data_IF_046702106773
#
_entry.id   IF_046702106773
#
_cell.length_a   1.000
_cell.length_b   1.000
_cell.length_c   1.000
_cell.angle_alpha   90.00
_cell.angle_beta   90.00
_cell.angle_gamma   90.00
#
_symmetry.space_group_name_H-M   'P 1'
#
loop_
_entity.id
_entity.type
_entity.pdbx_description
1 polymer ?
#
# COMPACT_ATOMS: atom_id res chain seq x y z
N UNK A 1 -2.97 -21.99 -36.90
CA UNK A 1 -3.98 -20.62 -36.31
C UNK A 1 -3.31 -19.45 -36.69
N UNK A 2 -3.51 -18.38 -37.38
CA UNK A 2 -2.82 -17.36 -37.12
C UNK A 2 -2.36 -16.45 -35.61
N UNK A 3 -1.51 -16.01 -35.37
CA UNK A 3 -0.97 -15.07 -34.65
C UNK A 3 -2.25 -13.86 -34.45
N UNK A 4 -3.13 -13.73 -33.38
CA UNK A 4 -3.82 -12.34 -34.08
C UNK A 4 -3.26 -11.61 -33.18
N UNK A 5 -3.34 -10.04 -33.95
CA UNK A 5 -2.23 -9.51 -32.94
C UNK A 5 -3.23 -9.09 -31.59
N UNK A 6 -2.25 -8.77 -30.54
CA UNK A 6 -3.05 -8.43 -29.38
C UNK A 6 -3.34 -6.96 -29.48
N UNK A 7 -4.42 -6.25 -28.67
CA UNK A 7 -5.04 -5.68 -29.15
C UNK A 7 -5.37 -5.02 -27.47
N UNK A 8 -5.30 -2.92 -27.44
CA UNK A 8 -5.55 -3.18 -25.84
C UNK A 8 -6.43 -2.09 -26.19
N UNK A 9 -7.65 -1.53 -24.84
CA UNK A 9 -8.32 -0.48 -25.42
C UNK A 9 -9.04 -0.06 -24.17
N UNK A 10 -9.46 0.93 -23.69
CA UNK A 10 -10.15 1.16 -22.05
C UNK A 10 -11.18 0.77 -22.29
N UNK A 11 -12.52 0.57 -21.20
CA UNK A 11 -13.37 -0.25 -21.04
C UNK A 11 -14.26 0.88 -21.41
N UNK A 12 -15.62 0.11 -21.88
CA UNK A 12 -16.91 1.07 -21.46
C UNK A 12 -17.96 0.47 -20.35
N UNK A 13 -19.05 0.62 -19.79
CA UNK A 13 -20.16 -0.20 -18.96
C UNK A 13 -20.44 -1.27 -20.23
N UNK A 14 -20.43 -1.52 -21.23
CA UNK A 14 -20.71 -2.57 -21.89
C UNK A 14 -20.12 -3.76 -21.40
N UNK A 15 -18.41 -3.77 -21.41
CA UNK A 15 -17.39 -4.31 -21.32
C UNK A 15 -17.69 -5.27 -19.58
N UNK A 16 -18.14 -4.37 -18.70
CA UNK A 16 -17.94 -4.85 -17.44
C UNK A 16 -18.59 -6.36 -16.91
N UNK A 17 -19.49 -6.58 -17.58
CA UNK A 17 -19.65 -7.94 -17.19
C UNK A 17 -18.45 -9.31 -17.68
N UNK A 18 -18.24 -9.10 -19.02
CA UNK A 18 -17.16 -10.28 -19.43
C UNK A 18 -15.76 -9.58 -18.43
N UNK A 19 -15.30 -8.31 -18.62
CA UNK A 19 -14.26 -7.97 -17.65
C UNK A 19 -14.27 -8.57 -16.37
N UNK A 20 -15.20 -8.49 -15.59
CA UNK A 20 -15.50 -8.71 -14.11
C UNK A 20 -15.57 -10.43 -14.81
N UNK A 21 -16.12 -11.64 -15.32
CA UNK A 21 -16.03 -12.53 -15.61
C UNK A 21 -14.14 -12.82 -16.08
N UNK A 22 -13.60 -12.37 -16.38
CA UNK A 22 -12.07 -12.48 -16.82
C UNK A 22 -11.39 -12.28 -15.13
N UNK A 23 -11.47 -11.00 -14.41
CA UNK A 23 -11.10 -11.08 -13.24
C UNK A 23 -11.70 -12.08 -12.22
N UNK A 24 -12.42 -12.46 -11.86
CA UNK A 24 -13.06 -13.41 -11.14
C UNK A 24 -12.06 -15.14 -11.52
N UNK A 25 -12.02 -15.08 -12.46
CA UNK A 25 -11.64 -16.47 -13.48
C UNK A 25 -10.13 -16.46 -12.75
N UNK A 26 -9.42 -15.15 -13.12
CA UNK A 26 -8.12 -15.32 -13.38
C UNK A 26 -7.80 -15.22 -11.30
N UNK A 27 -8.61 -14.71 -10.49
CA UNK A 27 -8.59 -14.52 -9.27
C UNK A 27 -9.31 -16.04 -8.38
N UNK A 28 -9.34 -16.58 -9.09
CA UNK A 28 -10.02 -17.83 -8.63
C UNK A 28 -11.34 -17.66 -7.47
N UNK A 29 -12.09 -16.59 -8.20
CA UNK A 29 -13.15 -16.63 -7.36
C UNK A 29 -14.79 -17.09 -8.18
N UNK A 30 -15.46 -16.53 -7.49
CA UNK A 30 -17.33 -17.49 -8.38
C UNK A 30 -17.36 -16.69 -9.26
N UNK A 31 -17.04 -17.28 -10.33
CA UNK A 31 -17.29 -16.84 -11.58
C UNK A 31 -18.83 -16.10 -11.72
N UNK A 32 -19.67 -16.32 -11.01
CA UNK A 32 -21.22 -15.81 -10.97
C UNK A 32 -21.75 -14.71 -10.35
N UNK A 33 -20.21 -14.53 -9.10
CA UNK A 33 -20.49 -13.64 -8.06
C UNK A 33 -19.99 -12.28 -8.68
N UNK A 34 -20.48 -11.96 -9.88
CA UNK A 34 -20.33 -10.48 -10.75
C UNK A 34 -19.72 -9.10 -10.06
N UNK A 35 -20.75 -9.19 -9.12
CA UNK A 35 -21.01 -8.04 -7.79
C UNK A 35 -19.49 -7.97 -7.39
N UNK A 36 -18.47 -7.74 -8.29
CA UNK A 36 -17.05 -7.59 -7.12
C UNK A 36 -17.32 -5.91 -6.55
N UNK A 37 -17.00 -5.59 -5.21
CA UNK A 37 -17.33 -4.16 -5.24
C UNK A 37 -15.93 -3.35 -5.44
N UNK A 38 -14.79 -4.06 -5.67
CA UNK A 38 -13.75 -3.53 -6.09
C UNK A 38 -14.35 -2.68 -7.81
N UNK A 39 -15.19 -3.35 -8.36
CA UNK A 39 -15.73 -2.57 -9.82
C UNK A 39 -15.82 -0.82 -9.75
N UNK A 40 -16.53 -0.49 -8.65
CA UNK A 40 -17.15 0.61 -7.90
C UNK A 40 -16.38 1.46 -7.89
N UNK A 41 -14.84 0.92 -7.66
CA UNK A 41 -13.78 1.89 -7.94
C UNK A 41 -13.18 2.32 -9.14
N UNK A 42 -13.40 1.72 -10.31
CA UNK A 42 -12.02 1.85 -11.47
C UNK A 42 -13.01 3.11 -12.15
N UNK A 43 -11.53 3.85 -12.61
CA UNK A 43 -12.14 4.86 -13.32
C UNK A 43 -11.97 4.00 -14.89
N UNK A 44 -13.09 4.28 -15.67
CA UNK A 44 -13.34 3.72 -16.92
C UNK A 44 -11.94 4.51 -18.06
N UNK A 45 -11.95 5.35 -18.50
CA UNK A 45 -11.15 5.94 -18.89
C UNK A 45 -9.63 5.51 -18.88
N UNK A 46 -9.48 4.49 -17.69
CA UNK A 46 -8.17 4.56 -17.22
C UNK A 46 -8.03 2.92 -16.96
N UNK A 47 -9.03 1.75 -17.19
CA UNK A 47 -9.13 0.67 -16.99
C UNK A 47 -9.21 0.19 -18.27
N UNK A 48 -8.32 -1.25 -18.77
CA UNK A 48 -8.03 -1.34 -19.85
C UNK A 48 -9.05 -3.02 -19.98
N UNK A 49 -8.94 -3.61 -21.12
CA UNK A 49 -9.10 -4.62 -21.32
C UNK A 49 -8.08 -4.90 -22.65
N UNK A 50 -7.59 -5.94 -22.69
CA UNK A 50 -6.41 -6.75 -23.60
C UNK A 50 -7.24 -7.82 -24.36
N UNK A 51 -7.61 -7.68 -25.75
CA UNK A 51 -7.88 -8.44 -26.53
C UNK A 51 -7.09 -9.58 -27.28
N UNK A 52 -7.78 -10.64 -27.72
CA UNK A 52 -7.28 -11.88 -29.26
C UNK A 52 -8.11 -11.78 -29.22
N UNK A 53 -8.45 -10.73 -31.08
CA UNK A 53 -9.96 -10.89 -31.69
C UNK A 53 -10.52 -9.85 -30.75
N UNK A 54 -11.83 -10.28 -30.90
CA UNK A 54 -12.75 -9.93 -29.70
C UNK A 54 -12.92 -10.63 -28.59
N UNK A 55 -12.46 -11.56 -27.91
CA UNK A 55 -11.89 -11.95 -27.10
C UNK A 55 -11.49 -11.19 -25.62
N UNK A 56 -12.14 -10.59 -24.50
CA UNK A 56 -11.32 -10.08 -23.71
C UNK A 56 -10.58 -11.23 -23.06
N UNK A 57 -9.04 -10.97 -22.92
CA UNK A 57 -8.22 -11.97 -22.95
C UNK A 57 -7.35 -11.47 -21.10
N UNK A 58 -7.63 -10.41 -21.19
CA UNK A 58 -6.83 -9.83 -19.82
C UNK A 58 -7.38 -8.43 -19.41
N UNK A 59 -7.30 -8.04 -17.99
CA UNK A 59 -7.97 -7.10 -17.69
C UNK A 59 -6.47 -6.24 -16.69
N UNK A 60 -7.28 -4.59 -16.63
CA UNK A 60 -6.14 -4.13 -15.72
C UNK A 60 -6.56 -2.68 -15.36
N UNK A 61 -6.48 -2.06 -14.19
CA UNK A 61 -6.96 -0.40 -13.82
C UNK A 61 -6.23 -0.03 -13.25
N UNK A 62 -6.04 1.71 -13.24
CA UNK A 62 -5.01 2.44 -12.55
C UNK A 62 -6.05 3.21 -12.20
N UNK A 63 -6.11 3.43 -10.32
CA UNK A 63 -7.32 3.97 -9.46
C UNK A 63 -6.01 5.31 -9.42
N UNK A 64 -6.93 6.64 -9.75
CA UNK A 64 -6.57 8.25 -9.52
C UNK A 64 -5.91 8.31 -7.92
N UNK A 65 -4.87 8.18 -7.17
CA UNK A 65 -4.58 8.60 -6.02
C UNK A 65 -3.79 9.44 -5.84
N UNK A 66 -3.55 9.81 -4.35
CA UNK A 66 -2.05 10.59 -3.42
C UNK A 66 -2.13 9.64 -2.50
N UNK A 67 -0.68 9.62 -2.25
CA UNK A 67 0.16 8.98 -1.55
C UNK A 67 1.41 9.90 -0.75
N UNK A 68 1.06 9.83 0.74
CA UNK A 68 2.34 10.56 1.48
C UNK A 68 3.27 9.87 1.35
N UNK A 69 4.23 10.68 0.93
CA UNK A 69 5.70 10.82 1.34
C UNK A 69 6.66 10.94 2.30
N UNK A 70 8.09 10.45 2.55
CA UNK A 70 8.90 10.72 3.57
C UNK A 70 8.89 12.28 3.80
N UNK A 71 8.56 13.42 4.56
CA UNK A 71 8.56 14.76 4.47
C UNK A 71 6.98 15.05 4.55
N UNK A 72 5.91 14.26 4.36
CA UNK A 72 4.45 14.61 4.63
C UNK A 72 3.58 15.27 3.23
N UNK A 73 4.73 15.31 2.05
CA UNK A 73 3.93 15.60 0.59
C UNK A 73 2.88 14.64 0.31
N UNK A 74 1.75 15.01 -0.63
CA UNK A 74 1.22 14.39 -0.93
C UNK A 74 1.42 14.35 -2.51
N UNK A 75 1.72 13.04 -2.96
CA UNK A 75 2.04 12.91 -4.19
C UNK A 75 1.31 12.38 -5.32
N UNK A 76 1.01 12.77 -6.76
CA UNK A 76 -0.19 11.93 -7.68
C UNK A 76 0.38 10.28 -7.38
N UNK A 77 0.01 9.35 -7.50
CA UNK A 77 0.26 7.96 -7.87
C UNK A 77 -1.30 7.16 -8.15
N UNK A 78 -0.36 6.48 -9.59
CA UNK A 78 -1.09 5.61 -10.43
C UNK A 78 -1.44 4.39 -9.65
N UNK A 79 -2.42 3.77 -9.08
CA UNK A 79 -2.60 2.71 -8.22
C UNK A 79 -3.13 1.48 -9.08
N UNK A 80 -2.26 0.59 -9.08
CA UNK A 80 -2.55 -0.34 -10.21
C UNK A 80 -3.21 -1.62 -9.38
N UNK A 81 -4.23 -1.99 -10.09
CA UNK A 81 -5.41 -2.86 -9.54
C UNK A 81 -5.71 -4.19 -10.81
N UNK A 82 -6.75 -4.85 -10.22
CA UNK A 82 -7.44 -5.98 -11.29
C UNK A 82 -6.72 -6.11 -12.90
N UNK A 83 -5.02 -6.36 -12.16
CA UNK A 83 -4.60 -7.05 -13.23
C UNK A 83 -4.46 -8.64 -13.39
N UNK A 84 -5.39 -8.72 -14.45
CA UNK A 84 -5.39 -10.32 -14.88
C UNK A 84 -4.96 -10.80 -16.60
N UNK A 85 -4.56 -11.99 -16.36
CA UNK A 85 -4.52 -12.60 -17.87
C UNK A 85 -4.93 -14.32 -18.24
N UNK A 86 -6.06 -14.40 -18.53
CA UNK A 86 -6.78 -15.64 -18.50
C UNK A 86 -5.96 -16.59 -18.43
N UNK A 87 -5.71 -18.47 -18.08
CA UNK A 87 -4.63 -18.65 -17.89
C UNK A 87 -4.01 -19.07 -19.18
N UNK A 88 -5.37 -19.43 -20.26
CA UNK A 88 -4.73 -19.91 -21.81
C UNK A 88 -3.93 -18.89 -22.86
N UNK A 89 -3.67 -17.71 -21.87
CA UNK A 89 -3.43 -16.68 -22.52
C UNK A 89 -1.63 -16.08 -22.03
N UNK A 90 -1.41 -16.86 -21.08
CA UNK A 90 -0.36 -16.91 -19.91
C UNK A 90 0.84 -16.70 -21.25
N UNK A 91 2.36 -16.07 -20.93
CA UNK A 91 3.22 -15.66 -21.73
C UNK A 91 3.04 -15.89 -23.03
N UNK A 92 2.29 -14.64 -23.33
CA UNK A 92 2.29 -14.57 -25.32
C UNK A 92 2.32 -12.77 -24.98
N UNK A 93 3.07 -12.40 -24.29
CA UNK A 93 2.74 -10.65 -23.88
C UNK A 93 2.31 -9.96 -23.32
N UNK A 94 0.84 -10.86 -22.89
CA UNK A 94 -0.29 -10.13 -22.36
C UNK A 94 -0.03 -8.80 -21.32
N UNK A 95 0.29 -9.29 -20.19
CA UNK A 95 0.49 -8.50 -18.90
C UNK A 95 1.88 -7.35 -19.38
N UNK A 96 2.64 -7.28 -20.08
CA UNK A 96 3.83 -6.57 -20.66
C UNK A 96 2.76 -5.07 -21.77
N UNK A 97 1.77 -5.70 -22.48
CA UNK A 97 1.24 -4.81 -23.14
C UNK A 97 0.74 -3.68 -22.20
N UNK A 98 0.46 -4.62 -21.54
CA UNK A 98 -1.24 -3.74 -20.38
C UNK A 98 0.30 -2.74 -19.49
N UNK A 99 1.24 -3.00 -18.82
CA UNK A 99 1.97 -2.83 -17.91
C UNK A 99 2.52 -1.20 -19.01
N UNK A 100 3.20 -1.59 -19.87
CA UNK A 100 3.62 -0.61 -21.01
C UNK A 100 2.24 0.56 -21.59
N UNK A 101 1.44 0.01 -21.49
CA UNK A 101 0.64 1.00 -21.88
C UNK A 101 -0.10 2.12 -20.70
N UNK A 102 0.15 1.65 -19.44
CA UNK A 102 0.17 2.33 -17.74
C UNK A 102 0.99 3.20 -17.33
N UNK A 103 1.65 2.65 -17.87
CA UNK A 103 3.37 3.06 -17.39
C UNK A 103 3.71 4.38 -18.06
N UNK A 104 3.13 4.23 -19.57
CA UNK A 104 3.34 5.29 -20.13
C UNK A 104 2.35 6.09 -20.50
N UNK A 105 1.01 5.82 -19.93
CA UNK A 105 0.06 7.14 -19.82
C UNK A 105 -0.01 7.60 -18.69
N UNK A 106 0.93 7.50 -17.36
CA UNK A 106 0.84 7.86 -16.17
C UNK A 106 2.15 8.70 -16.11
N UNK A 107 3.46 7.95 -16.90
CA UNK A 107 4.46 9.30 -17.76
C UNK A 107 3.84 10.55 -18.83
N UNK A 108 2.79 10.12 -19.45
CA UNK A 108 2.20 11.45 -20.33
C UNK A 108 1.59 12.25 -18.85
N UNK A 109 0.52 11.48 -18.61
CA UNK A 109 -0.51 12.31 -17.19
C UNK A 109 0.48 12.96 -16.29
N UNK A 110 1.86 12.91 -16.06
CA UNK A 110 2.99 13.35 -14.67
C UNK A 110 2.69 12.96 -13.22
N UNK A 111 2.47 11.59 -13.62
CA UNK A 111 2.51 10.88 -12.26
C UNK A 111 3.40 10.13 -11.90
N UNK A 112 4.27 10.94 -11.17
CA UNK A 112 5.77 10.21 -10.92
C UNK A 112 6.28 9.24 -10.60
N UNK A 113 5.07 8.74 -10.02
CA UNK A 113 5.07 6.97 -8.84
C UNK A 113 3.53 6.07 -9.47
N UNK A 114 4.38 4.90 -9.54
CA UNK A 114 2.76 4.05 -9.79
C UNK A 114 2.80 2.70 -8.28
N UNK A 115 2.36 2.25 -7.91
CA UNK A 115 1.93 1.22 -6.43
C UNK A 115 1.21 0.41 -6.74
N UNK A 116 1.18 -0.74 -6.21
CA UNK A 116 0.22 -1.86 -6.41
C UNK A 116 0.98 -2.51 -4.75
N UNK A 117 -0.73 -3.72 -4.90
CA UNK A 117 -0.46 -4.75 -3.99
C UNK A 117 0.27 -6.42 -5.22
N UNK A 118 1.14 -7.25 -4.67
CA UNK A 118 1.06 -8.19 -5.35
C UNK A 118 0.69 -9.15 -5.61
N UNK A 119 -0.64 -9.77 -6.15
CA UNK A 119 -1.31 -11.33 -6.08
C UNK A 119 0.03 -11.84 -5.90
N UNK A 120 1.31 -11.96 -6.95
CA UNK A 120 2.29 -12.88 -7.15
C UNK A 120 3.79 -12.10 -7.63
N UNK A 121 4.48 -12.03 -6.67
CA UNK A 121 5.71 -11.22 -6.23
C UNK A 121 6.69 -11.32 -6.87
N UNK A 122 6.53 -12.57 -7.89
CA UNK A 122 7.39 -12.75 -8.85
C UNK A 122 7.32 -11.62 -10.32
N UNK A 123 6.18 -11.51 -10.45
CA UNK A 123 5.77 -10.80 -11.99
C UNK A 123 6.44 -9.32 -12.01
N UNK A 124 6.05 -8.25 -10.42
CA UNK A 124 6.19 -7.19 -11.12
C UNK A 124 7.73 -6.19 -11.02
N UNK A 125 8.83 -7.09 -10.43
CA UNK A 125 10.12 -6.71 -10.76
C UNK A 125 10.65 -6.47 -12.02
N UNK A 126 9.92 -6.97 -13.13
CA UNK A 126 10.50 -7.19 -14.38
C UNK A 126 9.99 -6.06 -15.38
N UNK A 127 8.70 -5.03 -14.36
CA UNK A 127 8.03 -4.03 -14.73
C UNK A 127 8.87 -2.85 -14.21
N UNK A 128 9.64 -2.88 -13.29
CA UNK A 128 10.65 -2.10 -11.85
C UNK A 128 9.90 -1.34 -10.94
N UNK A 129 8.80 -2.59 -10.44
CA UNK A 129 8.57 -2.24 -9.70
C UNK A 129 9.11 -2.94 -8.28
N UNK A 130 9.55 -1.95 -7.36
CA UNK A 130 9.95 -2.29 -6.12
C UNK A 130 9.47 -3.12 -5.20
N UNK A 131 9.78 -3.95 -4.50
CA UNK A 131 9.26 -4.76 -3.28
C UNK A 131 9.18 -4.13 -1.96
N UNK A 132 8.08 -4.49 -0.82
CA UNK A 132 8.52 -3.94 0.28
C UNK A 132 8.47 -2.43 0.44
N UNK A 133 8.33 -1.64 -0.96
CA UNK A 133 7.93 -0.47 -0.26
C UNK A 133 7.43 0.33 0.93
N UNK A 134 6.20 -0.80 1.36
CA UNK A 134 5.69 -0.90 2.37
C UNK A 134 5.58 -2.20 2.99
N UNK A 135 5.78 -2.12 4.66
CA UNK A 135 5.39 -3.73 4.91
C UNK A 135 4.09 -3.93 5.24
N UNK A 136 3.65 -5.03 5.71
CA UNK A 136 2.39 -5.21 6.33
C UNK A 136 2.72 -5.94 7.63
N UNK A 137 2.26 -5.60 8.92
CA UNK A 137 2.93 -6.40 10.25
C UNK A 137 1.43 -6.79 10.56
N UNK A 138 0.93 -8.16 10.52
CA UNK A 138 0.03 -8.54 11.09
C UNK A 138 -0.01 -8.90 12.62
N UNK A 139 -0.26 -8.06 13.50
CA UNK A 139 -0.24 -8.88 14.81
C UNK A 139 -1.49 -9.53 15.76
N UNK A 140 -1.21 -10.41 16.54
CA UNK A 140 -2.18 -10.78 17.51
C UNK A 140 -1.94 -10.42 18.87
N UNK A 141 -2.66 -10.25 19.20
CA UNK A 141 -2.62 -9.97 21.50
C UNK A 141 -3.53 -10.62 22.08
N UNK A 142 -3.35 -10.90 23.15
CA UNK A 142 -4.33 -11.02 24.16
C UNK A 142 -5.07 -9.92 24.26
N UNK A 143 -6.39 -9.95 24.97
CA UNK A 143 -6.85 -8.93 25.51
C UNK A 143 -6.61 -8.85 27.21
N UNK A 144 -6.88 -7.98 28.09
CA UNK A 144 -6.52 -7.52 29.31
C UNK A 144 -5.14 -7.73 29.59
N UNK A 145 -4.18 -7.49 28.73
CA UNK A 145 -2.64 -6.53 28.78
C UNK A 145 -2.98 -5.51 29.36
N UNK A 146 -2.13 -5.14 30.39
CA UNK A 146 -1.56 -4.29 30.85
C UNK A 146 -0.76 -3.05 29.81
N UNK A 147 -1.01 -1.75 30.50
CA UNK A 147 -0.35 -0.86 29.27
C UNK A 147 0.82 -0.78 30.56
N UNK A 148 2.17 -0.81 30.25
CA UNK A 148 3.41 0.23 30.68
C UNK A 148 2.98 1.43 32.03
N UNK A 149 3.19 0.90 33.34
CA UNK A 149 3.17 2.79 34.19
C UNK A 149 3.33 3.84 33.31
N UNK A 150 3.84 3.80 32.42
CA UNK A 150 4.27 5.41 31.92
C UNK A 150 3.09 5.70 30.96
N UNK A 151 2.59 4.72 30.29
CA UNK A 151 1.42 5.33 29.38
C UNK A 151 0.53 5.58 29.41
N UNK A 152 -0.38 6.76 29.57
CA UNK A 152 -1.16 7.34 29.87
C UNK A 152 -2.69 6.71 29.31
N UNK A 153 -3.63 6.62 29.90
CA UNK A 153 -4.70 7.10 29.40
C UNK A 153 -5.68 7.77 30.05
N UNK A 154 -6.51 8.14 29.07
CA UNK A 154 -7.65 8.81 29.37
C UNK A 154 -8.82 8.90 30.26
N UNK A 155 -10.13 9.17 30.86
CA UNK A 155 -11.33 9.29 31.13
C UNK A 155 -12.15 9.27 29.87
N UNK A 156 -11.79 9.53 28.70
CA UNK A 156 -12.69 9.97 27.58
C UNK A 156 -12.86 8.50 27.38
N UNK A 157 -14.84 8.83 27.04
CA UNK A 157 -15.41 8.10 26.40
C UNK A 157 -15.60 7.82 24.95
N UNK A 158 -15.35 6.48 25.04
CA UNK A 158 -15.47 5.96 23.35
C UNK A 158 -17.04 5.76 23.34
N UNK A 159 -17.68 6.61 22.06
CA UNK A 159 -18.67 6.22 22.06
C UNK A 159 -18.94 5.17 21.03
N UNK A 160 -19.78 4.46 21.39
CA UNK A 160 -20.22 3.59 19.98
C UNK A 160 -21.58 4.09 19.32
N UNK A 161 -21.30 4.15 17.86
CA UNK A 161 -22.14 4.79 16.81
C UNK A 161 -22.89 3.67 15.63
N UNK A 162 -23.81 4.39 15.03
CA UNK A 162 -24.17 3.84 13.83
C UNK A 162 -22.94 4.02 12.54
N UNK A 163 -22.68 3.27 11.21
CA UNK A 163 -22.28 3.77 10.12
C UNK A 163 -22.65 4.59 9.37
N UNK A 164 -23.60 5.43 10.08
CA UNK A 164 -23.99 6.83 9.21
C UNK A 164 -23.64 7.72 10.01
N UNK A 165 -23.87 7.65 11.59
CA UNK A 165 -23.06 8.49 12.20
C UNK A 165 -21.96 8.68 11.90
N UNK A 166 -20.89 7.60 12.30
CA UNK A 166 -19.64 7.65 12.27
C UNK A 166 -18.98 8.01 10.85
N UNK A 167 -19.21 7.89 9.77
CA UNK A 167 -18.41 7.84 8.46
C UNK A 167 -18.35 9.45 8.03
N UNK A 168 -18.60 10.68 8.47
CA UNK A 168 -18.37 12.31 8.13
C UNK A 168 -17.71 12.26 9.24
N UNK A 169 -17.51 11.77 10.56
CA UNK A 169 -15.95 12.58 11.47
C UNK A 169 -14.78 11.53 10.53
N UNK A 170 -15.24 10.02 10.46
CA UNK A 170 -13.91 9.35 10.07
C UNK A 170 -13.04 9.48 8.52
N UNK A 171 -13.89 10.22 7.83
CA UNK A 171 -13.42 10.86 6.59
C UNK A 171 -12.45 12.23 6.99
N UNK A 172 -12.64 12.97 8.12
CA UNK A 172 -11.90 14.03 8.27
C UNK A 172 -11.10 13.50 9.12
N UNK A 173 -11.19 12.91 10.01
CA UNK A 173 -10.12 12.10 10.52
C UNK A 173 -8.94 11.39 9.63
N UNK A 174 -9.14 10.48 9.04
CA UNK A 174 -8.56 10.31 7.81
C UNK A 174 -7.60 10.62 6.98
N UNK A 175 -8.38 11.76 6.69
CA UNK A 175 -8.00 13.23 5.39
C UNK A 175 -6.80 13.60 6.42
N UNK A 176 -6.85 14.25 7.80
CA UNK A 176 -5.58 14.91 8.23
C UNK A 176 -4.61 13.44 8.59
N UNK A 177 -5.26 12.67 9.06
CA UNK A 177 -4.32 11.63 9.65
C UNK A 177 -3.47 11.25 8.41
N UNK A 178 -3.92 10.75 7.38
CA UNK A 178 -3.16 10.49 5.99
C UNK A 178 -2.32 11.22 5.50
N UNK A 179 -1.92 12.56 6.35
CA UNK A 179 -1.52 13.61 5.06
C UNK A 179 0.15 13.36 6.08
N UNK A 180 0.41 12.74 7.17
CA UNK A 180 1.41 12.94 8.33
C UNK A 180 1.82 11.20 7.96
N UNK A 181 1.13 10.48 7.78
CA UNK A 181 1.87 9.00 7.64
C UNK A 181 2.00 8.51 6.29
N UNK A 182 3.75 7.82 6.06
CA UNK A 182 3.57 7.61 4.85
C UNK A 182 3.51 6.37 4.60
N UNK A 183 3.17 6.49 3.09
CA UNK A 183 2.26 5.27 2.72
C UNK A 183 0.68 5.15 2.22
N UNK A 184 0.57 6.07 3.08
CA UNK A 184 -1.45 6.56 3.47
C UNK A 184 -2.18 7.32 2.34
N UNK A 185 -3.51 7.08 1.56
CA UNK A 185 -3.28 6.92 0.00
C UNK A 185 -4.86 7.98 0.59
N UNK A 186 -5.58 8.66 -0.53
CA UNK A 186 -6.48 9.37 -0.66
C UNK A 186 -7.55 8.59 -0.85
N UNK A 187 -8.84 8.75 -0.36
CA UNK A 187 -9.83 7.91 -0.63
C UNK A 187 -10.65 9.15 -1.22
N UNK A 188 -11.48 8.16 -2.61
CA UNK A 188 -12.64 8.61 -2.71
C UNK A 188 -14.20 8.15 -2.05
N UNK A 189 -15.25 8.57 -2.32
CA UNK A 189 -16.35 8.12 -1.98
C UNK A 189 -16.74 6.30 -2.32
N UNK A 190 -16.18 5.89 -3.64
CA UNK A 190 -16.10 4.52 -3.45
C UNK A 190 -15.46 3.62 -2.91
N UNK A 191 -14.04 4.60 -2.76
CA UNK A 191 -13.01 3.61 -1.88
C UNK A 191 -14.13 3.29 -0.58
N UNK A 192 -14.21 4.21 -0.13
CA UNK A 192 -15.06 3.96 1.78
C UNK A 192 -16.18 3.43 1.38
N UNK A 193 -16.87 3.08 0.27
CA UNK A 193 -17.34 1.81 0.40
C UNK A 193 -17.09 0.64 0.47
N UNK A 194 -16.13 0.50 -0.60
CA UNK A 194 -15.60 -0.68 -0.32
C UNK A 194 -14.32 -1.26 0.49
N UNK A 195 -14.03 -0.12 1.74
CA UNK A 195 -12.86 -0.66 2.61
C UNK A 195 -14.03 -0.91 3.51
N UNK A 196 -15.10 0.08 3.96
CA UNK A 196 -16.53 -0.41 5.27
C UNK A 196 -17.97 -1.16 4.66
N UNK A 197 -17.21 -1.66 3.08
CA UNK A 197 -18.85 -2.60 2.89
C UNK A 197 -18.71 -3.53 3.57
N UNK A 198 -20.11 -4.28 4.22
CA UNK A 198 -20.73 -4.71 4.98
C UNK A 198 -21.56 -5.65 5.02
N UNK A 199 -21.59 -6.34 3.83
CA UNK A 199 -22.12 -7.23 2.89
C UNK A 199 -22.03 -8.59 3.62
N UNK A 200 -22.98 -9.11 3.95
CA UNK A 200 -23.21 -10.79 4.67
C UNK A 200 -21.97 -11.62 4.58
N UNK A 201 -22.53 -11.73 2.91
CA UNK A 201 -21.60 -12.98 2.04
C UNK A 201 -19.71 -12.54 2.44
N UNK A 202 -19.86 -11.62 2.25
CA UNK A 202 -18.22 -10.53 2.39
C UNK A 202 -17.79 -11.01 4.39
N UNK A 203 -18.86 -11.44 4.90
CA UNK A 203 -18.10 -11.24 6.49
C UNK A 203 -17.29 -12.30 6.91
N UNK A 204 -17.58 -13.42 6.27
CA UNK A 204 -16.70 -14.98 6.24
C UNK A 204 -16.61 -15.72 7.71
N UNK A 205 -17.81 -14.98 8.50
CA UNK A 205 -18.45 -15.98 9.58
C UNK A 205 -18.21 -14.73 10.65
N UNK A 206 -17.85 -13.55 10.49
CA UNK A 206 -17.76 -12.26 11.14
C UNK A 206 -19.16 -12.04 11.60
N UNK A 207 -18.62 -10.85 12.75
CA UNK A 207 -20.34 -9.70 12.67
C UNK A 207 -20.41 -8.83 11.45
N UNK A 208 -21.26 -7.99 11.86
CA UNK A 208 -21.17 -6.58 11.28
C UNK A 208 -19.91 -5.58 11.44
N UNK A 209 -19.69 -4.88 10.78
CA UNK A 209 -19.03 -3.86 11.75
C UNK A 209 -19.35 -2.64 12.86
N UNK A 210 -18.70 -2.82 14.00
CA UNK A 210 -18.72 -1.65 15.10
C UNK A 210 -17.41 -0.94 15.00
N UNK A 211 -18.51 0.55 14.96
CA UNK A 211 -18.14 1.98 15.13
C UNK A 211 -17.88 2.64 16.04
N UNK A 212 -16.44 3.18 16.54
CA UNK A 212 -15.91 3.16 18.19
C UNK A 212 -15.41 4.77 17.92
N UNK A 213 -15.89 5.62 18.19
CA UNK A 213 -14.91 7.15 18.03
C UNK A 213 -14.85 7.58 19.50
N UNK A 214 -13.69 8.28 19.19
CA UNK A 214 -13.07 8.74 20.26
C UNK A 214 -12.83 10.53 20.10
N UNK A 215 -12.60 11.55 20.52
CA UNK A 215 -12.40 12.75 19.84
C UNK A 215 -11.81 12.81 18.79
N UNK A 216 -10.49 12.75 18.83
CA UNK A 216 -9.30 12.52 17.82
C UNK A 216 -9.22 11.32 17.34
N UNK A 217 -9.73 10.50 17.16
CA UNK A 217 -9.64 8.90 16.46
C UNK A 217 -11.08 8.18 16.24
N UNK A 218 -10.42 7.18 15.50
CA UNK A 218 -11.28 6.05 15.47
C UNK A 218 -11.15 4.64 15.26
N UNK A 219 -12.00 3.51 15.95
CA UNK A 219 -11.61 1.96 15.48
C UNK A 219 -13.36 1.65 14.93
N UNK A 220 -12.69 0.74 13.89
CA UNK A 220 -13.63 -0.24 13.89
C UNK A 220 -13.23 -1.61 13.86
N UNK A 221 -14.26 -2.40 14.14
CA UNK A 221 -13.56 -3.89 13.83
C UNK A 221 -14.72 -4.66 13.77
N UNK A 222 -14.52 -5.81 13.74
CA UNK A 222 -15.84 -7.07 14.11
C UNK A 222 -15.39 -8.08 14.69
N UNK A 223 -16.54 -8.73 15.20
CA UNK A 223 -16.33 -9.78 15.87
C UNK A 223 -16.30 -11.31 15.44
N UNK A 224 -15.33 -12.03 15.58
CA UNK A 224 -15.39 -13.52 15.51
C UNK A 224 -15.95 -14.35 16.66
N UNK A 225 -17.48 -14.84 16.96
CA UNK A 225 -17.89 -15.42 17.93
C UNK A 225 -17.10 -17.18 18.33
N UNK A 226 -16.51 -17.06 19.27
CA UNK A 226 -15.88 -18.17 19.65
C UNK A 226 -16.61 -18.82 21.09
N UNK A 227 -16.66 -19.86 21.66
CA UNK A 227 -16.54 -20.60 23.12
C UNK A 227 -16.62 -21.53 23.14
N UNK A 228 -16.54 -22.16 24.20
CA UNK A 228 -15.88 -23.32 24.87
C UNK A 228 -16.55 -23.64 26.87
N UNK A 229 -16.14 -24.90 26.75
CA UNK A 229 -16.45 -25.41 27.94
C UNK A 229 -16.00 -24.12 29.14
N UNK A 230 -15.40 -22.96 28.90
CA UNK A 230 -14.63 -21.89 29.75
C UNK A 230 -15.08 -21.08 29.75
N UNK A 231 -16.30 -20.74 28.75
CA UNK A 231 -16.80 -19.37 28.55
C UNK A 231 -16.41 -18.84 27.13
N UNK A 232 -16.61 -17.89 26.93
CA UNK A 232 -16.75 -16.80 25.99
C UNK A 232 -15.17 -17.06 25.66
N UNK A 233 -15.03 -16.93 23.77
CA UNK A 233 -13.77 -16.38 23.40
C UNK A 233 -13.65 -15.83 22.07
N UNK A 234 -14.41 -14.76 22.12
CA UNK A 234 -14.54 -14.14 21.14
C UNK A 234 -12.90 -13.37 20.11
N UNK A 235 -13.23 -12.77 19.33
CA UNK A 235 -11.64 -12.69 18.56
C UNK A 235 -12.49 -11.40 18.18
N UNK A 236 -11.93 -9.96 18.30
CA UNK A 236 -11.76 -8.81 17.57
C UNK A 236 -10.90 -8.95 16.49
N UNK A 237 -11.60 -8.67 15.27
CA UNK A 237 -10.79 -8.63 14.16
C UNK A 237 -11.01 -6.94 14.12
N UNK A 238 -9.38 -6.02 14.20
CA UNK A 238 -9.74 -4.74 14.00
C UNK A 238 -9.68 -4.82 12.03
N UNK A 239 -10.46 -3.55 12.15
CA UNK A 239 -10.62 -3.42 10.23
C UNK A 239 -9.47 -2.08 9.91
N UNK A 240 -9.73 -1.06 11.05
CA UNK A 240 -9.27 0.29 11.28
C UNK A 240 -8.70 1.11 12.40
N UNK A 241 -7.84 1.39 12.91
CA UNK A 241 -7.88 2.11 14.12
C UNK A 241 -7.05 3.50 13.69
N UNK A 242 -7.61 4.56 13.56
CA UNK A 242 -7.02 5.85 13.02
C UNK A 242 -7.16 7.18 13.95
N UNK A 243 -6.13 7.67 14.44
CA UNK A 243 -6.15 8.34 15.61
C UNK A 243 -4.94 9.88 15.20
N UNK A 244 -5.35 10.61 15.72
CA UNK A 244 -4.39 12.48 15.64
C UNK A 244 -3.42 12.63 16.55
N UNK A 245 -4.19 11.83 17.85
CA UNK A 245 -2.75 12.07 18.79
C UNK A 245 -2.15 10.56 19.59
N UNK A 246 -1.12 10.51 20.38
CA UNK A 246 -0.76 9.29 20.86
C UNK A 246 -1.76 8.88 22.27
N UNK A 247 -2.20 10.45 22.66
CA UNK A 247 -3.08 9.83 23.68
C UNK A 247 -4.58 9.33 23.45
N UNK A 248 -5.54 9.60 21.84
CA UNK A 248 -6.23 8.72 21.11
C UNK A 248 -5.77 7.50 20.81
N UNK A 249 -4.86 7.22 20.83
CA UNK A 249 -3.74 5.93 20.36
C UNK A 249 -3.90 4.91 21.53
N UNK A 250 -3.53 5.51 22.66
CA UNK A 250 -3.30 4.57 23.92
C UNK A 250 -5.26 4.45 24.52
N UNK A 251 -5.60 5.06 24.47
CA UNK A 251 -6.91 5.03 24.83
C UNK A 251 -8.00 4.30 24.27
N UNK A 252 -8.37 4.37 22.88
CA UNK A 252 -8.75 3.13 21.92
C UNK A 252 -8.25 1.85 22.16
N UNK A 253 -6.60 1.65 22.14
CA UNK A 253 -6.36 0.37 22.65
C UNK A 253 -6.75 -0.25 23.90
N UNK A 254 -6.24 0.80 24.92
CA UNK A 254 -7.40 0.52 25.90
C UNK A 254 -8.34 0.03 26.00
N UNK A 255 -9.61 0.46 25.36
CA UNK A 255 -10.96 0.30 25.11
C UNK A 255 -10.70 -1.22 24.63
N UNK A 256 -9.75 -1.04 23.40
CA UNK A 256 -10.22 -2.83 22.39
C UNK A 256 -9.77 -3.39 23.97
N UNK A 257 -8.72 -3.71 24.77
CA UNK A 257 -8.01 -4.33 25.47
C UNK A 257 -9.31 -4.76 26.43
N UNK A 258 -9.76 -4.03 27.00
CA UNK A 258 -10.59 -4.00 28.33
C UNK A 258 -12.47 -4.73 27.83
N UNK A 259 -12.87 -4.66 26.67
CA UNK A 259 -14.01 -5.61 26.05
C UNK A 259 -13.96 -7.14 26.31
N UNK A 260 -15.05 -6.57 27.60
CA UNK A 260 -15.11 -8.28 28.06
C UNK A 260 -15.67 -9.29 26.68
N UNK A 261 -15.80 -10.71 27.41
CA UNK A 261 -16.12 -12.24 26.20
C UNK A 261 -14.83 -12.00 25.33
N UNK A 262 -13.92 -11.05 24.98
CA UNK A 262 -12.65 -11.28 24.08
C UNK A 262 -11.86 -11.39 24.70
N UNK A 263 -10.75 -12.63 23.66
CA UNK A 263 -9.77 -12.91 24.17
C UNK A 263 -8.95 -12.99 23.66
N UNK A 264 -8.91 -12.32 22.10
CA UNK A 264 -7.80 -12.21 21.09
C UNK A 264 -8.38 -10.84 20.39
N UNK A 265 -7.41 -9.91 20.01
CA UNK A 265 -7.55 -8.84 19.09
C UNK A 265 -6.25 -8.93 17.73
N UNK A 266 -6.82 -9.36 16.83
CA UNK A 266 -5.89 -9.05 15.66
C UNK A 266 -6.10 -7.76 14.97
N UNK A 267 -5.29 -7.22 14.29
CA UNK A 267 -5.04 -6.08 13.46
C UNK A 267 -3.80 -6.16 12.64
N UNK A 268 -3.92 -4.98 11.36
CA UNK A 268 -2.79 -4.39 10.85
C UNK A 268 -2.20 -2.99 10.98
N UNK A 269 -1.04 -3.58 10.90
CA UNK A 269 -0.21 -2.44 11.40
C UNK A 269 0.62 -1.98 10.63
N UNK A 270 1.66 -1.18 11.33
CA UNK A 270 3.57 -0.94 10.45
C UNK A 270 4.36 -1.46 11.12
N UNK A 271 5.49 -1.63 10.78
CA UNK A 271 6.39 -2.56 11.58
C UNK A 271 6.42 -2.07 12.55
N UNK A 272 6.82 -0.93 12.59
CA UNK A 272 7.16 -0.03 13.79
C UNK A 272 6.44 0.39 14.84
N UNK A 273 5.64 -0.11 15.04
CA UNK A 273 4.03 0.23 15.93
C UNK A 273 4.31 0.31 16.74
N UNK A 274 3.96 1.74 17.93
CA UNK A 274 4.05 1.54 19.51
C UNK A 274 3.80 0.80 20.73
N UNK A 275 2.16 -0.06 19.96
CA UNK A 275 1.78 -0.85 21.05
C UNK A 275 2.82 -1.74 21.66
N UNK A 276 3.87 -2.79 20.80
CA UNK A 276 4.69 -2.55 21.65
C UNK A 276 5.25 -2.46 22.60
N UNK A 277 5.75 -1.20 22.60
CA UNK A 277 6.14 -0.60 23.52
C UNK A 277 5.18 0.05 24.82
N UNK A 278 3.85 -0.41 24.26
CA UNK A 278 2.88 0.40 25.49
C UNK A 278 2.32 -0.71 26.47
N UNK A 279 2.87 -2.34 25.90
CA UNK A 279 2.20 -3.37 26.42
C UNK A 279 3.38 -4.00 27.62
N UNK A 280 2.52 -4.40 28.63
CA UNK A 280 3.55 -4.74 29.55
C UNK A 280 4.11 -5.94 29.34
N UNK A 281 3.88 -6.80 28.41
CA UNK A 281 4.48 -8.06 27.85
C UNK A 281 4.75 -7.94 26.68
N UNK A 282 5.24 -7.75 25.96
CA UNK A 282 5.35 -7.53 24.48
C UNK A 282 5.85 -9.24 23.55
N UNK A 283 5.88 -9.57 24.50
CA UNK A 283 5.94 -11.03 23.94
C UNK A 283 5.31 -12.16 23.71
N UNK A 284 4.28 -11.27 24.02
CA UNK A 284 2.52 -12.11 23.74
C UNK A 284 1.51 -11.44 23.04
N UNK A 285 2.72 -10.55 21.99
CA UNK A 285 2.45 -10.34 21.01
C UNK A 285 2.76 -10.57 19.73
N UNK A 286 1.83 -11.49 18.71
CA UNK A 286 2.51 -12.57 17.30
C UNK A 286 2.44 -11.33 16.75
N UNK A 287 3.02 -11.83 15.96
CA UNK A 287 4.06 -10.68 14.10
C UNK A 287 4.08 -11.64 13.78
N UNK A 288 3.43 -11.15 12.20
CA UNK A 288 3.39 -11.59 10.86
C UNK A 288 4.10 -10.69 10.30
N UNK A 289 4.99 -10.32 9.44
CA UNK A 289 5.55 -9.34 8.44
C UNK A 289 5.19 -10.03 7.24
N UNK A 290 4.91 -9.51 5.98
CA UNK A 290 4.44 -9.68 4.76
C UNK A 290 4.90 -8.51 4.09
N UNK A 291 5.11 -8.20 2.81
CA UNK A 291 5.32 -7.03 1.89
C UNK A 291 3.80 -6.45 1.66
N UNK A 292 3.66 -5.31 1.55
CA UNK A 292 2.22 -4.40 0.95
C UNK A 292 2.35 -4.16 -0.55
N UNK A 293 2.97 -2.45 0.06
CA UNK A 293 2.77 -1.96 -1.26
C UNK A 293 3.94 -1.99 -1.93
N UNK A 294 3.89 -2.45 -3.53
CA UNK A 294 5.32 -2.28 -4.59
C UNK A 294 5.46 -1.13 -5.31
N UNK A 295 6.25 -0.78 -5.54
CA UNK A 295 6.33 0.80 -6.00
C UNK A 295 7.08 0.95 -6.82
N UNK A 296 6.97 1.44 -8.11
CA UNK A 296 7.49 2.06 -8.99
C UNK A 296 7.73 3.25 -9.45
N UNK A 297 8.88 3.73 -9.77
CA UNK A 297 9.24 5.12 -10.19
C UNK A 297 9.26 5.54 -11.70
N UNK A 298 8.33 6.04 -12.16
CA UNK A 298 7.42 6.31 -13.54
C UNK A 298 8.63 7.38 -14.00
N UNK A 299 9.13 8.34 -13.19
CA UNK A 299 9.91 9.46 -13.81
C UNK A 299 11.15 10.06 -12.11
N UNK A 300 12.34 9.52 -13.07
CA UNK A 300 12.98 9.92 -11.47
C UNK A 300 13.45 10.77 -11.60
N UNK A 301 13.63 11.98 -12.50
CA UNK A 301 13.49 13.18 -12.03
C UNK A 301 12.15 14.43 -11.36
N UNK A 302 11.23 13.39 -12.00
CA UNK A 302 10.08 14.15 -10.74
C UNK A 302 10.12 13.12 -9.40
N UNK A 303 9.95 12.20 -9.61
CA UNK A 303 9.59 11.37 -8.15
C UNK A 303 10.91 11.39 -7.12
N UNK A 304 12.08 11.60 -7.01
CA UNK A 304 12.80 12.10 -6.30
C UNK A 304 13.04 13.48 -6.15
N UNK A 305 12.21 14.40 -6.01
CA UNK A 305 12.32 15.70 -5.79
C UNK A 305 11.11 16.32 -4.74
N UNK A 306 9.89 15.02 -5.00
CA UNK A 306 8.97 15.19 -4.06
C UNK A 306 8.65 14.76 -2.99
N UNK A 307 9.78 13.96 -2.23
CA UNK A 307 10.34 13.12 -0.98
C UNK A 307 11.09 14.35 -0.65
N UNK A 308 11.27 14.36 1.14
CA UNK A 308 11.62 14.87 2.29
C UNK A 308 13.19 13.58 2.25
N UNK A 309 14.62 14.29 2.33
CA UNK A 309 15.36 13.44 2.76
C UNK A 309 16.36 13.80 4.12
N UNK A 310 17.06 12.64 4.86
CA UNK A 310 17.10 12.57 6.23
C UNK A 310 18.47 13.06 6.31
N UNK A 311 19.05 13.60 5.56
CA UNK A 311 20.39 13.80 5.56
C UNK A 311 20.94 14.21 3.99
N UNK A 312 21.66 15.11 3.44
CA UNK A 312 22.95 15.75 3.02
C UNK A 312 23.33 15.09 1.74
N UNK A 313 23.83 15.07 0.48
CA UNK A 313 24.83 14.10 0.08
C UNK A 313 24.40 14.59 -1.50
N UNK A 314 25.67 14.38 -1.97
CA UNK A 314 26.06 14.44 -3.31
C UNK A 314 26.56 13.67 -3.95
N UNK A 315 25.81 12.83 -5.29
CA UNK A 315 26.08 11.16 -5.81
C UNK A 315 25.21 10.90 -7.04
N UNK A 316 26.27 10.39 -8.38
CA UNK A 316 25.90 10.09 -9.29
C UNK A 316 25.03 8.68 -8.99
N UNK A 317 23.76 8.65 -9.78
CA UNK A 317 23.06 7.43 -9.65
C UNK A 317 23.11 7.19 -10.99
N UNK A 318 23.17 5.58 -11.70
CA UNK A 318 23.51 5.04 -12.93
C UNK A 318 21.79 4.61 -12.83
N UNK A 319 21.01 4.53 -13.62
CA UNK A 319 20.15 3.90 -12.83
C UNK A 319 19.23 3.15 -14.48
N UNK A 320 19.31 1.69 -14.34
CA UNK A 320 18.94 0.81 -15.38
C UNK A 320 16.95 0.92 -15.30
N UNK A 321 16.64 1.16 -16.39
CA UNK A 321 15.20 1.01 -16.54
C UNK A 321 14.83 0.47 -18.09
N UNK A 322 14.75 -0.87 -18.04
CA UNK A 322 14.84 -1.76 -19.84
C UNK A 322 13.15 -1.37 -20.11
N UNK A 323 12.13 -0.89 -19.10
CA UNK A 323 10.64 -1.00 -19.68
C UNK A 323 10.21 0.13 -19.75
N UNK A 324 10.81 1.55 -18.46
CA UNK A 324 10.95 2.79 -19.36
C UNK A 324 12.34 3.75 -19.84
N UNK A 325 12.31 3.42 -20.86
CA UNK A 325 13.71 3.70 -20.78
C UNK A 325 14.82 5.10 -21.39
N UNK A 326 13.32 6.11 -20.86
CA UNK A 326 13.73 7.60 -20.26
C UNK A 326 13.93 7.89 -19.31
N UNK A 327 14.33 6.59 -18.13
CA UNK A 327 14.79 6.61 -16.46
C UNK A 327 16.52 6.11 -16.73
N UNK A 328 16.83 5.70 -17.68
CA UNK A 328 17.60 5.03 -18.04
C UNK A 328 18.91 6.39 -18.31
N UNK A 329 20.09 5.78 -17.15
CA UNK A 329 20.96 6.83 -17.71
C UNK A 329 21.66 7.12 -16.16
N UNK A 330 22.71 8.33 -16.24
CA UNK A 330 23.00 8.87 -14.91
C UNK A 330 22.01 10.06 -14.64
N UNK A 331 22.17 10.28 -13.23
CA UNK A 331 21.45 11.46 -12.74
C UNK A 331 22.30 11.48 -11.49
N UNK A 332 22.87 13.29 -11.46
CA UNK A 332 23.07 13.78 -10.26
C UNK A 332 21.74 13.96 -9.48
N UNK A 333 21.95 13.22 -8.28
CA UNK A 333 21.29 13.56 -6.84
C UNK A 333 22.01 13.92 -6.16
N UNK A 334 21.57 15.50 -5.58
CA UNK A 334 22.30 16.09 -4.40
C UNK A 334 21.31 16.34 -3.71
N UNK A 335 20.54 16.31 -2.16
CA UNK A 335 20.41 16.94 -1.32
C UNK A 335 20.97 17.64 -0.26
N UNK A 336 20.60 18.77 -0.17
CA UNK A 336 20.95 20.09 0.87
C UNK A 336 19.20 20.31 1.69
N UNK A 337 19.48 20.39 2.96
CA UNK A 337 18.26 20.25 3.72
C UNK A 337 17.13 19.82 3.74
N UNK A 338 17.42 18.56 3.18
CA UNK A 338 16.37 17.37 3.30
C UNK A 338 15.16 17.83 1.77
N UNK A 339 16.17 18.47 1.01
CA UNK A 339 15.76 18.96 -0.20
C UNK A 339 16.46 18.33 -1.54
N UNK A 340 15.76 18.07 -2.36
CA UNK A 340 16.90 16.94 -3.68
C UNK A 340 16.62 17.84 -4.85
N UNK A 341 17.60 17.94 -5.48
CA UNK A 341 17.96 18.26 -6.79
C UNK A 341 17.82 17.15 -7.91
N UNK A 342 17.75 16.84 -8.91
CA UNK A 342 17.78 15.90 -9.39
C UNK A 342 18.24 15.95 -11.38
N UNK A 343 19.42 15.89 -11.85
CA UNK A 343 19.46 16.27 -13.09
C UNK A 343 20.04 15.25 -14.02
N UNK A 344 20.32 15.21 -15.53
CA UNK A 344 21.15 14.17 -16.06
C UNK A 344 22.28 14.86 -15.93
N UNK A 345 23.31 13.90 -16.02
CA UNK A 345 24.91 14.10 -15.86
C UNK A 345 25.29 13.04 -16.60
N UNK A 346 27.29 13.41 -17.19
CA UNK A 346 28.06 12.29 -18.06
C UNK A 346 29.20 12.41 -17.16
N UNK A 347 28.70 12.39 -15.99
CA UNK A 347 29.69 12.14 -14.65
C UNK A 347 29.84 10.52 -14.46
N UNK A 348 30.95 10.13 -13.72
CA UNK A 348 31.48 8.82 -13.58
C UNK A 348 30.30 8.88 -12.44
N UNK A 349 29.60 7.39 -12.53
CA UNK A 349 28.10 7.17 -11.55
C UNK A 349 29.30 6.60 -9.92
N UNK A 350 28.68 6.66 -9.14
CA UNK A 350 29.23 6.91 -7.91
C UNK A 350 28.42 5.03 -7.38
N UNK A 351 27.09 5.01 -7.40
CA UNK A 351 26.00 3.91 -7.38
C UNK A 351 25.57 3.76 -8.97
N UNK A 352 25.33 2.25 -8.73
CA UNK A 352 24.66 2.04 -10.29
C UNK A 352 22.88 1.06 -9.07
N UNK A 353 22.20 0.83 -9.97
CA UNK A 353 20.58 0.40 -9.87
C UNK A 353 19.82 0.01 -10.58
N UNK A 354 19.05 -0.87 -10.47
CA UNK A 354 17.69 -0.94 -11.29
C UNK A 354 16.69 0.34 -10.71
N UNK A 355 15.66 0.28 -11.29
CA UNK A 355 14.69 1.45 -10.78
C UNK A 355 13.74 0.61 -9.73
N UNK A 356 13.80 -0.75 -9.67
CA UNK A 356 12.84 -1.45 -9.09
C UNK A 356 13.77 -1.33 -7.60
N UNK A 357 15.31 -1.71 -7.50
CA UNK A 357 15.78 -0.96 -6.01
C UNK A 357 15.66 0.36 -5.61
N UNK A 358 15.81 1.31 -6.20
CA UNK A 358 14.96 2.93 -6.19
C UNK A 358 13.29 2.71 -5.76
N UNK A 359 12.64 2.06 -6.44
CA UNK A 359 11.49 1.99 -5.77
C UNK A 359 11.07 1.45 -4.50
N UNK A 360 11.70 0.18 -4.52
CA UNK A 360 12.13 0.00 -2.67
C UNK A 360 12.44 0.63 -2.06
N UNK A 361 13.16 1.13 -1.97
CA UNK A 361 13.89 2.32 -1.20
C UNK A 361 13.00 3.93 -1.30
N UNK A 362 12.21 4.02 -1.82
CA UNK A 362 11.79 5.31 -2.23
C UNK A 362 10.48 5.25 -0.68
N UNK A 363 10.14 5.09 -0.06
CA UNK A 363 9.28 5.32 1.03
C UNK A 363 10.07 5.31 2.19
N UNK A 364 11.30 5.14 2.48
CA UNK A 364 12.36 4.88 3.11
C UNK A 364 12.07 3.74 4.20
N UNK A 365 11.73 2.68 3.81
CA UNK A 365 11.42 1.44 4.58
C UNK A 365 12.72 0.30 4.35
N UNK A 366 13.03 0.38 3.09
CA UNK A 366 14.19 -0.81 2.74
C UNK A 366 15.53 0.55 2.39
N UNK A 367 16.60 -0.22 2.94
CA UNK A 367 17.96 0.51 3.05
C UNK A 367 18.12 0.33 1.68
N UNK A 368 19.07 0.85 1.02
CA UNK A 368 19.93 0.76 -0.12
C UNK A 368 21.30 -0.44 0.03
N UNK A 369 21.45 -0.10 1.52
CA UNK A 369 22.83 -0.94 1.93
C UNK A 369 22.43 -2.88 1.82
N UNK A 370 21.24 -2.60 2.57
CA UNK A 370 20.83 -4.13 2.40
C UNK A 370 20.22 -4.57 1.07
N UNK A 371 20.84 -3.81 -0.05
CA UNK A 371 19.85 -3.78 -1.34
C UNK A 371 21.44 -4.27 -1.89
N UNK A 372 22.27 -3.69 -1.37
CA UNK A 372 23.66 -3.35 -1.83
C UNK A 372 24.21 -4.91 -1.28
N UNK A 373 23.92 -5.63 -0.16
CA UNK A 373 24.11 -6.76 0.33
C UNK A 373 23.91 -7.48 -0.43
N UNK A 374 22.53 -7.99 -1.05
CA UNK A 374 21.59 -8.35 -1.94
C UNK A 374 22.30 -8.34 -3.51
N UNK A 375 23.18 -7.69 -3.70
CA UNK A 375 23.77 -7.45 -5.46
C UNK A 375 22.54 -6.76 -6.03
N UNK A 376 22.01 -6.06 -5.51
CA UNK A 376 20.82 -5.48 -6.43
C UNK A 376 21.34 -3.81 -6.88
N UNK A 377 22.49 -3.42 -5.80
CA UNK A 377 23.05 -2.07 -5.69
C UNK A 377 24.51 -2.62 -6.01
N UNK A 378 25.62 -2.07 -6.46
CA UNK A 378 27.14 -1.80 -6.69
C UNK A 378 27.45 -0.63 -6.64
N UNK A 379 28.13 0.05 -5.51
CA UNK A 379 28.85 1.28 -4.98
C UNK A 379 30.46 0.77 -5.97
N UNK A 380 30.43 2.21 -6.75
CA UNK A 380 31.85 2.34 -7.64
C UNK A 380 32.92 3.29 -6.63
N UNK A 381 31.99 4.34 -5.77
CA UNK A 381 32.90 5.17 -5.00
C UNK A 381 32.51 4.83 -3.62
N UNK A 382 33.77 4.41 -2.76
CA UNK A 382 32.88 3.77 -1.42
C UNK A 382 32.46 5.05 -0.58
N UNK A 383 31.73 4.79 0.27
CA UNK A 383 30.43 5.24 0.93
C UNK A 383 29.33 6.25 0.52
N UNK A 384 28.98 5.73 -0.48
CA UNK A 384 27.75 6.85 -1.49
C UNK A 384 26.71 5.72 -1.07
N UNK A 385 27.01 4.69 -0.83
CA UNK A 385 25.63 3.52 -0.41
C UNK A 385 25.21 4.01 1.05
N UNK A 386 26.10 3.98 1.85
CA UNK A 386 26.06 4.53 3.23
C UNK A 386 25.69 5.67 3.65
N UNK A 387 25.83 7.25 2.25
CA UNK A 387 25.49 7.98 2.40
C UNK A 387 24.10 7.75 2.05
N UNK A 388 23.86 7.37 0.68
CA UNK A 388 22.29 7.64 0.23
C UNK A 388 21.47 6.75 1.36
N UNK A 389 21.34 5.81 1.86
CA UNK A 389 21.12 5.25 2.75
C UNK A 389 20.85 5.98 4.08
N UNK A 390 21.49 6.93 4.52
CA UNK A 390 20.78 7.61 5.99
C UNK A 390 20.48 8.67 4.81
N UNK A 391 20.35 9.30 3.90
CA UNK A 391 19.48 9.80 2.82
C UNK A 391 18.01 9.67 3.08
N UNK A 392 17.85 8.76 2.83
CA UNK A 392 16.73 7.75 2.26
C UNK A 392 16.15 7.15 3.07
N UNK A 393 16.33 7.44 4.10
CA UNK A 393 15.82 6.43 5.60
C UNK A 393 14.10 7.28 6.16
N UNK A 394 13.12 6.89 6.36
CA UNK A 394 12.09 7.51 7.51
C UNK A 394 12.80 7.65 8.54
N UNK A 395 11.76 8.49 9.68
CA UNK A 395 11.70 8.83 11.13
C UNK A 395 10.76 7.60 11.48
N UNK A 396 9.77 6.84 10.76
CA UNK A 396 8.98 5.55 10.74
C UNK A 396 8.88 4.55 9.78
N UNK A 397 8.43 3.54 9.87
CA UNK A 397 7.93 2.54 8.83
C UNK A 397 7.01 3.24 7.78
N UNK A 398 7.39 3.00 6.48
CA UNK A 398 6.22 3.45 5.89
C UNK A 398 5.21 2.44 5.84
N UNK A 399 3.77 2.82 5.84
CA UNK A 399 2.76 2.06 5.99
C UNK A 399 1.54 1.96 4.76
N UNK A 400 0.91 1.07 4.29
CA UNK A 400 -0.76 1.44 3.89
C UNK A 400 -1.44 0.35 4.12
N UNK A 401 -2.64 1.23 4.91
CA UNK A 401 -3.70 0.48 5.53
C UNK A 401 -4.57 0.05 4.76
N UNK A 402 -4.72 0.15 3.29
CA UNK A 402 -5.84 -0.13 2.82
C UNK A 402 -5.06 -1.50 1.48
N UNK A 403 -5.92 -2.13 0.92
CA UNK A 403 -5.77 -3.16 -0.26
C UNK A 403 -6.70 -2.45 -1.29
N UNK A 404 -6.08 -1.92 -2.83
CA UNK A 404 -7.05 -1.80 -3.55
C UNK A 404 -7.03 -2.66 -4.83
#
# INVERSE_FOLDING_TARGET
MADSALSIRTIDESDMPEFSRVMAWAFLDDPRGVDSKWLKVLEHDRAHAILDGDEIIGTGGVLSREITVPGGLQVPAGAVTVVTVKPGHRRRGVASLLMKTQLHGMHESGEPIAILWASEGAIYRRFGYGELATSLNRMTMPTRMAFHPGVPVSDTRIRQVTREEALPFMREVHDRVRRTKVGWLSRVEATWEVQLGDREVDRNGLTSYRYCLHPEGYVVFRVKGGGGPRGPQDELHVRELVCETDQAYADLYRFLLDIDLATEISFYTAADDPILHMVDNPRKVGRDLGDALWLRIVDVDRALPLRRYSSDVDSVLEVEDSFCPWNSGRWRFTVKGGEAVVARTEDPADVSLDVAALGSAYLGGVRLSVLKRAHRVVEHTPGHVDALTLAFIGVCEPHCPEVF
#
